data_IF_685986273405
#
_entry.id   IF_685986273405
#
_cell.length_a   1.000
_cell.length_b   1.000
_cell.length_c   1.000
_cell.angle_alpha   90.00
_cell.angle_beta   90.00
_cell.angle_gamma   90.00
#
_symmetry.space_group_name_H-M   'P 1'
#
loop_
_entity.id
_entity.type
_entity.pdbx_description
1 polymer ?
#
# COMPACT_ATOMS: atom_id res chain seq x y z
N UNK A 1 -14.53 5.49 -20.04
CA UNK A 1 -14.53 6.44 -19.03
C UNK A 1 -15.13 6.86 -18.64
N UNK A 2 -15.06 6.86 -17.05
CA UNK A 2 -16.28 7.49 -16.09
C UNK A 2 -16.18 9.16 -16.12
N UNK A 3 -17.36 9.31 -16.84
CA UNK A 3 -17.40 10.82 -17.33
C UNK A 3 -16.73 11.46 -15.75
N UNK A 4 -15.95 13.18 -15.89
CA UNK A 4 -15.41 13.15 -14.92
C UNK A 4 -16.19 13.72 -13.98
N UNK A 5 -16.41 13.46 -12.67
CA UNK A 5 -17.35 13.44 -11.32
C UNK A 5 -18.34 12.93 -11.51
N UNK A 6 -18.41 11.46 -12.33
CA UNK A 6 -19.50 10.59 -12.13
C UNK A 6 -19.12 9.63 -10.70
N UNK A 7 -20.01 9.93 -9.70
CA UNK A 7 -20.22 8.95 -8.22
C UNK A 7 -20.52 7.54 -9.28
N UNK A 8 -19.57 6.40 -8.93
CA UNK A 8 -19.75 4.85 -9.05
C UNK A 8 -18.75 4.06 -7.73
N UNK A 9 -19.70 3.10 -7.52
CA UNK A 9 -19.63 2.02 -6.84
C UNK A 9 -18.31 1.08 -6.99
N UNK A 10 -17.50 1.02 -6.17
CA UNK A 10 -15.87 0.49 -5.77
C UNK A 10 -16.24 -0.60 -5.03
N UNK A 11 -15.88 -1.84 -5.38
CA UNK A 11 -15.81 -3.03 -4.84
C UNK A 11 -14.20 -2.84 -4.01
N UNK A 12 -13.59 -3.01 -2.87
CA UNK A 12 -12.92 -2.90 -2.44
C UNK A 12 -12.41 -3.59 -1.41
N UNK A 13 -11.11 -4.43 -1.51
CA UNK A 13 -10.43 -5.33 -0.28
C UNK A 13 -9.25 -5.04 0.38
N UNK A 14 -9.14 -5.37 1.53
CA UNK A 14 -8.23 -5.03 2.11
C UNK A 14 -8.75 -3.54 3.15
N UNK A 15 -10.24 -3.03 2.74
CA UNK A 15 -10.31 -1.38 3.37
C UNK A 15 -9.95 -0.87 4.80
N UNK A 16 -9.78 -2.45 5.77
CA UNK A 16 -9.51 -2.02 6.84
C UNK A 16 -8.33 -2.40 7.24
N UNK A 17 -7.64 -2.11 6.50
CA UNK A 17 -5.99 -2.34 6.63
C UNK A 17 -5.27 -1.01 6.56
N UNK A 18 -4.19 -0.73 6.94
CA UNK A 18 -3.16 0.40 6.74
C UNK A 18 -3.87 1.15 5.92
N UNK A 19 -3.08 0.70 4.23
CA UNK A 19 -3.12 1.31 3.29
C UNK A 19 -4.64 1.41 2.60
N UNK A 20 -5.53 0.40 2.75
CA UNK A 20 -6.30 0.44 2.47
C UNK A 20 -7.54 1.39 3.02
N UNK A 21 -7.49 1.53 4.54
CA UNK A 21 -8.00 2.72 5.06
C UNK A 21 -7.78 3.91 4.60
N UNK A 22 -6.78 4.62 3.91
CA UNK A 22 -6.52 5.31 3.46
C UNK A 22 -7.63 6.13 1.90
N UNK A 23 -6.89 4.34 1.40
CA UNK A 23 -7.68 4.58 -0.09
C UNK A 23 -9.58 4.56 0.00
N UNK A 24 -9.56 4.30 0.80
CA UNK A 24 -11.34 3.76 0.92
C UNK A 24 -11.68 5.41 1.55
N UNK A 25 -10.90 5.78 2.48
CA UNK A 25 -11.45 7.58 2.75
C UNK A 25 -11.01 8.17 1.64
N UNK A 26 -10.06 8.34 0.73
CA UNK A 26 -10.12 8.72 -0.06
C UNK A 26 -10.40 8.56 -1.67
N UNK A 27 -11.56 7.89 -1.31
CA UNK A 27 -12.82 7.53 -2.50
C UNK A 27 -14.12 7.96 -2.16
N UNK A 28 -14.25 8.03 -0.29
CA UNK A 28 -14.88 8.45 0.12
C UNK A 28 -15.05 9.98 -0.13
N UNK A 29 -14.16 10.86 0.14
CA UNK A 29 -13.70 12.29 0.29
C UNK A 29 -14.19 12.69 -1.20
N UNK A 30 -13.97 11.56 -2.29
CA UNK A 30 -13.96 11.99 -3.72
C UNK A 30 -15.86 11.40 -3.86
N UNK A 31 -16.06 11.21 -3.08
CA UNK A 31 -17.78 10.98 -3.54
C UNK A 31 -19.17 9.79 -3.83
N UNK A 32 -17.44 8.29 -3.88
CA UNK A 32 -17.93 7.40 -3.94
C UNK A 32 -18.36 6.42 -3.53
N UNK A 33 -19.04 5.34 -3.70
CA UNK A 33 -19.98 4.89 -2.85
C UNK A 33 -19.26 3.27 -2.85
N UNK A 34 -18.48 2.46 -1.47
CA UNK A 34 -17.70 1.59 -1.72
C UNK A 34 -18.84 -0.19 -0.89
N UNK A 35 -18.59 -0.97 -1.81
CA UNK A 35 -18.43 -2.30 -1.05
C UNK A 35 -17.32 -2.93 -0.81
N UNK A 36 -17.31 -2.84 0.87
CA UNK A 36 -15.90 -3.26 1.42
C UNK A 36 -15.61 -4.42 1.89
N UNK A 37 -14.89 -5.62 1.26
CA UNK A 37 -14.95 -6.65 1.79
C UNK A 37 -14.27 -6.91 3.32
N UNK A 38 -14.54 -7.21 4.40
CA UNK A 38 -13.51 -7.06 5.47
C UNK A 38 -14.09 -8.55 6.59
N UNK A 39 -12.93 -8.81 6.68
CA UNK A 39 -12.57 -10.45 7.93
C UNK A 39 -13.38 -10.25 9.34
N UNK A 40 -13.35 -8.99 9.48
CA UNK A 40 -13.90 -7.83 10.46
C UNK A 40 -14.29 -6.69 10.50
N UNK A 41 -15.53 -6.37 10.85
CA UNK A 41 -15.84 -4.93 10.74
C UNK A 41 -15.53 -4.22 11.18
N UNK A 42 -15.42 -4.36 12.43
CA UNK A 42 -15.17 -3.92 13.71
C UNK A 42 -13.45 -3.86 14.18
N UNK A 43 -12.62 -4.27 13.23
CA UNK A 43 -11.25 -3.18 12.96
C UNK A 43 -11.67 -2.13 12.65
N UNK A 44 -12.29 -1.45 12.46
CA UNK A 44 -12.70 0.03 11.70
C UNK A 44 -13.97 0.57 11.71
N UNK A 45 -14.56 0.92 13.06
CA UNK A 45 -15.96 1.09 13.32
C UNK A 45 -16.32 2.27 12.56
N UNK A 46 -15.97 3.49 12.37
CA UNK A 46 -16.22 4.91 11.69
C UNK A 46 -16.11 4.68 10.29
N UNK A 47 -15.12 3.58 9.58
CA UNK A 47 -15.12 3.12 7.80
C UNK A 47 -17.05 2.20 7.75
N UNK A 48 -17.22 1.52 8.93
CA UNK A 48 -18.58 0.70 8.68
C UNK A 48 -19.18 0.85 9.12
N UNK A 49 -19.25 2.38 9.42
CA UNK A 49 -20.71 3.14 10.18
C UNK A 49 -21.14 3.92 8.71
N UNK A 50 -20.24 4.31 7.86
CA UNK A 50 -20.06 5.23 6.77
C UNK A 50 -21.60 5.28 5.73
N UNK A 51 -22.15 6.15 5.90
CA UNK A 51 -23.39 5.92 5.41
C UNK A 51 -23.43 5.40 3.33
N UNK A 52 -22.29 5.93 2.92
CA UNK A 52 -21.72 5.56 1.63
C UNK A 52 -20.65 3.90 1.66
N UNK A 53 -20.95 3.32 2.88
CA UNK A 53 -20.20 2.04 3.18
C UNK A 53 -21.31 0.79 2.71
N UNK A 54 -21.42 0.02 1.86
CA UNK A 54 -21.41 -1.83 2.68
C UNK A 54 -20.26 -2.50 2.74
N UNK A 55 -21.08 -3.06 4.20
CA UNK A 55 -19.94 -3.73 4.58
C UNK A 55 -20.12 -5.54 3.88
N UNK A 56 -19.04 -6.23 3.58
CA UNK A 56 -19.65 -7.62 2.96
C UNK A 56 -18.35 -8.40 3.90
N UNK A 57 -18.84 -8.90 5.50
CA UNK A 57 -18.18 -9.51 6.31
C UNK A 57 -17.97 -11.03 5.59
N UNK A 58 -16.53 -11.65 4.79
CA UNK A 58 -16.30 -12.31 4.49
C UNK A 58 -14.74 -12.47 4.28
N UNK A 59 -14.08 -13.11 3.97
CA UNK A 59 -12.91 -13.66 3.53
C UNK A 59 -12.51 -13.21 1.93
N UNK A 60 -11.34 -13.15 1.45
CA UNK A 60 -11.24 -14.28 0.24
C UNK A 60 -11.74 -15.01 -0.45
N UNK A 61 -11.67 -16.03 0.64
CA UNK A 61 -12.02 -17.31 -0.23
C UNK A 61 -14.01 -17.54 -0.15
N UNK A 62 -14.55 -16.41 0.09
CA UNK A 62 -16.16 -16.85 0.53
C UNK A 62 -16.31 -16.26 -1.27
N UNK A 63 -15.99 -16.97 -2.37
CA UNK A 63 -16.61 -16.91 -3.80
C UNK A 63 -17.95 -16.32 -3.94
N UNK A 64 -18.48 -17.14 -3.64
CA UNK A 64 -19.81 -16.85 -3.94
C UNK A 64 -20.64 -15.82 -3.47
N UNK A 65 -19.67 -15.15 -2.04
CA UNK A 65 -20.36 -13.89 -1.79
C UNK A 65 -19.52 -13.08 -2.15
N UNK A 66 -18.32 -13.27 -2.67
CA UNK A 66 -17.51 -12.06 -3.40
C UNK A 66 -18.54 -11.70 -4.67
N UNK A 67 -18.74 -12.63 -5.74
CA UNK A 67 -19.65 -12.97 -6.55
C UNK A 67 -20.71 -12.11 -6.60
N UNK A 68 -21.70 -12.20 -5.51
CA UNK A 68 -22.83 -11.80 -5.61
C UNK A 68 -22.38 -9.99 -4.87
N UNK A 69 -21.42 -9.42 -4.00
CA UNK A 69 -21.33 -8.03 -3.46
C UNK A 69 -20.26 -7.43 -4.71
N UNK A 70 -20.28 -7.98 -5.79
CA UNK A 70 -19.87 -7.27 -7.00
C UNK A 70 -21.06 -7.29 -7.85
N UNK A 71 -22.09 -7.42 -7.73
CA UNK A 71 -23.28 -7.25 -8.30
C UNK A 71 -23.52 -5.47 -8.43
N UNK A 72 -23.29 -4.89 -9.92
CA UNK A 72 -23.54 -3.38 -9.21
C UNK A 72 -22.30 -2.69 -9.04
N UNK A 73 -21.38 -3.34 -9.00
CA UNK A 73 -20.30 -2.29 -8.78
C UNK A 73 -19.24 -1.86 -10.22
N UNK A 74 -18.85 -1.07 -10.75
CA UNK A 74 -17.91 -0.22 -11.75
C UNK A 74 -16.74 -0.68 -11.34
N UNK A 75 -15.89 -1.19 -10.61
CA UNK A 75 -14.72 -0.94 -10.25
C UNK A 75 -13.94 -1.83 -9.00
N UNK A 76 -13.14 -2.48 -8.93
CA UNK A 76 -12.71 -3.28 -7.80
C UNK A 76 -11.31 -3.14 -7.75
N UNK A 77 -10.89 -2.99 -6.23
CA UNK A 77 -9.68 -1.91 -5.71
C UNK A 77 -9.52 -3.14 -4.97
N UNK A 78 -7.98 -4.35 -5.25
CA UNK A 78 -7.84 -4.97 -4.74
C UNK A 78 -6.54 -4.47 -3.91
N UNK A 79 -6.59 -4.35 -2.29
CA UNK A 79 -5.75 -4.28 -1.37
C UNK A 79 -4.99 -5.76 -0.52
N UNK A 80 -6.38 -6.25 -0.07
CA UNK A 80 -6.12 -7.47 0.40
C UNK A 80 -4.76 -8.24 0.70
N UNK A 81 -4.15 -8.53 1.22
CA UNK A 81 -3.02 -9.79 1.33
C UNK A 81 -3.43 -10.84 2.09
N UNK A 82 -3.49 -11.93 1.19
CA UNK A 82 -3.54 -13.61 1.71
C UNK A 82 -1.63 -13.75 2.50
N UNK A 83 -2.05 -14.20 3.31
CA UNK A 83 -0.34 -14.78 4.01
C UNK A 83 -0.62 -16.15 4.75
N UNK A 84 0.54 -16.67 3.90
CA UNK A 84 1.41 -17.91 4.61
C UNK A 84 2.52 -18.36 4.42
N UNK A 85 3.16 -19.62 5.66
CA UNK A 85 4.63 -19.28 5.81
C UNK A 85 5.04 -20.34 4.74
N UNK A 86 4.59 -20.97 3.84
CA UNK A 86 4.97 -22.02 2.90
C UNK A 86 4.83 -21.57 1.32
N UNK A 87 5.48 -21.92 0.85
CA UNK A 87 5.09 -21.41 -0.93
C UNK A 87 3.80 -22.10 -1.40
N UNK A 88 3.29 -22.86 -0.86
CA UNK A 88 1.92 -23.39 -1.59
C UNK A 88 0.70 -22.36 -0.93
N UNK A 89 1.37 -22.07 0.86
CA UNK A 89 0.15 -21.63 1.20
C UNK A 89 0.00 -20.14 0.73
N UNK A 90 1.23 -19.48 0.47
CA UNK A 90 1.11 -18.25 -0.44
C UNK A 90 0.44 -18.24 -1.72
N UNK A 91 0.94 -19.19 -2.55
CA UNK A 91 0.43 -19.44 -3.61
C UNK A 91 -1.55 -19.66 -3.71
N UNK A 92 -1.79 -20.34 -2.94
CA UNK A 92 -3.56 -20.87 -2.12
C UNK A 92 -4.04 -19.52 -1.29
N UNK A 93 -3.24 -18.87 -0.53
CA UNK A 93 -3.91 -17.40 0.12
C UNK A 93 -4.05 -16.46 -0.73
N UNK A 94 -2.88 -15.91 -1.65
CA UNK A 94 -2.60 -14.63 -2.10
C UNK A 94 -2.46 -14.71 -3.84
N UNK A 95 -2.16 -15.61 -4.21
CA UNK A 95 -2.53 -15.85 -5.52
C UNK A 95 -4.15 -16.00 -5.86
N UNK A 96 -3.91 -17.26 -5.67
CA UNK A 96 -5.21 -18.21 -6.01
C UNK A 96 -6.52 -17.02 -5.78
N UNK A 97 -6.59 -16.17 -4.72
CA UNK A 97 -7.75 -15.52 -3.98
C UNK A 97 -8.04 -14.66 -5.46
N UNK A 98 -6.44 -14.19 -5.65
CA UNK A 98 -6.33 -12.65 -6.32
C UNK A 98 -6.87 -13.19 -7.61
N UNK A 99 -6.81 -14.14 -8.50
CA UNK A 99 -7.25 -14.82 -9.37
C UNK A 99 -8.64 -15.34 -10.02
N UNK A 100 -9.30 -15.69 -8.59
CA UNK A 100 -10.49 -15.99 -8.41
C UNK A 100 -11.61 -14.78 -8.30
N UNK A 101 -10.73 -13.84 -7.56
CA UNK A 101 -11.67 -12.30 -7.46
C UNK A 101 -11.31 -11.95 -9.12
N UNK A 102 -10.44 -11.55 -9.74
CA UNK A 102 -10.38 -11.06 -10.80
C UNK A 102 -11.17 -11.73 -12.08
N UNK A 103 -11.38 -12.78 -11.51
CA UNK A 103 -12.30 -13.90 -12.60
C UNK A 103 -14.03 -13.36 -12.06
N UNK A 104 -14.12 -13.46 -11.16
CA UNK A 104 -15.31 -12.81 -10.86
C UNK A 104 -15.50 -11.81 -10.49
N UNK A 105 -15.08 -10.36 -10.81
CA UNK A 105 -15.03 -9.35 -11.91
C UNK A 105 -15.31 -9.14 -13.08
N UNK A 106 -14.60 -10.29 -13.94
CA UNK A 106 -14.95 -10.66 -15.01
C UNK A 106 -16.64 -10.55 -15.62
N UNK A 107 -16.68 -11.56 -14.31
CA UNK A 107 -18.32 -12.12 -14.27
C UNK A 107 -19.39 -11.02 -14.10
N UNK A 108 -18.81 -10.56 -13.40
CA UNK A 108 -19.58 -9.38 -13.16
C UNK A 108 -19.83 -8.01 -13.80
N UNK A 109 -19.52 -7.84 -14.87
CA UNK A 109 -18.79 -7.05 -15.81
C UNK A 109 -18.18 -5.48 -15.51
N UNK A 110 -17.84 -6.26 -14.33
CA UNK A 110 -16.53 -4.90 -13.87
C UNK A 110 -15.56 -4.13 -14.89
N UNK A 111 -15.60 -2.92 -15.32
CA UNK A 111 -15.01 -2.17 -16.03
C UNK A 111 -13.09 -1.99 -15.50
N UNK A 112 -12.91 -1.91 -14.65
CA UNK A 112 -11.68 -1.56 -13.92
C UNK A 112 -11.35 -2.37 -12.51
N UNK A 113 -10.10 -2.71 -12.78
CA UNK A 113 -9.79 -3.42 -12.02
C UNK A 113 -8.10 -3.03 -11.35
N UNK A 114 -7.85 -1.97 -9.98
CA UNK A 114 -6.35 -1.82 -9.62
C UNK A 114 -6.17 -2.85 -8.82
N UNK A 115 -4.64 -3.54 -9.18
CA UNK A 115 -4.25 -4.14 -7.98
C UNK A 115 -2.88 -4.13 -7.37
N UNK A 116 -3.23 -3.82 -6.00
CA UNK A 116 -1.73 -3.35 -5.10
C UNK A 116 -0.73 -4.74 -5.49
N UNK A 117 0.45 -4.45 -6.05
CA UNK A 117 1.32 -5.48 -6.01
C UNK A 117 2.12 -4.80 -4.91
N UNK A 118 3.68 -5.11 -5.24
CA UNK A 118 5.00 -4.57 -4.14
C UNK A 118 6.10 -4.37 -4.99
N UNK A 119 6.83 -3.68 -4.44
CA UNK A 119 8.60 -3.51 -4.85
C UNK A 119 9.12 -5.07 -4.86
N UNK A 120 8.56 -5.82 -4.00
CA UNK A 120 9.30 -6.92 -3.92
C UNK A 120 9.17 -7.96 -4.81
N UNK A 121 7.91 -7.47 -5.79
CA UNK A 121 8.14 -8.33 -7.10
C UNK A 121 9.24 -8.78 -8.16
N UNK A 122 9.77 -7.41 -7.97
CA UNK A 122 10.98 -7.27 -8.60
C UNK A 122 12.16 -8.24 -8.06
N UNK A 123 11.97 -8.26 -6.71
CA UNK A 123 13.65 -9.39 -6.23
C UNK A 123 14.61 -8.36 -6.21
N UNK A 124 15.64 -9.28 -6.60
CA UNK A 124 16.96 -8.09 -6.52
C UNK A 124 16.59 -6.41 -7.43
N UNK A 125 17.25 -6.30 -6.99
CA UNK A 125 17.29 -4.25 -7.07
C UNK A 125 18.68 -3.66 -7.70
N UNK A 126 18.88 -3.27 -8.49
CA UNK A 126 19.94 -2.74 -9.30
C UNK A 126 19.96 -1.24 -8.97
N UNK A 127 20.69 -0.37 -9.30
CA UNK A 127 20.88 1.18 -9.10
C UNK A 127 20.00 2.01 -9.13
N UNK A 128 19.40 1.97 -10.40
CA UNK A 128 18.24 2.72 -11.04
C UNK A 128 17.07 1.54 -11.47
N UNK A 129 16.08 1.27 -10.95
CA UNK A 129 14.62 0.29 -11.15
C UNK A 129 13.88 1.10 -12.01
N UNK A 130 13.37 0.71 -13.16
CA UNK A 130 11.71 1.00 -13.93
C UNK A 130 10.80 -0.14 -13.83
N UNK A 131 9.56 0.47 -14.19
CA UNK A 131 8.30 -0.05 -14.35
C UNK A 131 8.89 -1.83 -15.18
N UNK A 132 9.48 -1.62 -16.40
CA UNK A 132 9.38 -2.51 -17.40
C UNK A 132 10.48 -3.46 -16.66
N UNK A 133 11.28 -3.09 -15.37
CA UNK A 133 12.79 -4.22 -15.57
C UNK A 133 11.39 -5.88 -15.24
N UNK A 134 12.84 -6.50 -15.70
CA UNK A 134 12.11 -8.41 -15.24
C UNK A 134 11.53 -8.07 -13.50
N UNK A 135 10.65 -8.67 -13.37
CA UNK A 135 10.33 -9.63 -12.07
C UNK A 135 11.26 -10.97 -11.71
N UNK A 136 11.40 -10.98 -10.28
CA UNK A 136 12.33 -11.54 -10.01
C UNK A 136 12.65 -12.00 -8.77
N UNK A 137 11.64 -12.31 -8.43
CA UNK A 137 11.31 -12.44 -6.69
C UNK A 137 12.02 -13.36 -6.13
N UNK A 138 12.61 -12.79 -5.03
CA UNK A 138 13.15 -13.30 -4.13
C UNK A 138 12.92 -14.57 -2.83
N UNK A 139 11.57 -13.76 -2.68
CA UNK A 139 10.81 -14.31 -1.70
C UNK A 139 9.40 -15.28 -2.31
N UNK A 140 8.61 -15.39 -1.36
CA UNK A 140 7.28 -15.95 -1.42
C UNK A 140 6.16 -15.22 -1.75
N UNK A 141 6.25 -13.89 -0.74
CA UNK A 141 5.61 -12.97 -0.98
C UNK A 141 5.72 -11.73 -2.40
N UNK A 142 7.04 -11.75 -2.51
CA UNK A 142 6.90 -10.90 -4.26
C UNK A 142 6.80 -12.15 -5.33
N UNK A 143 6.94 -13.24 -4.94
CA UNK A 143 6.72 -14.65 -6.03
C UNK A 143 4.76 -14.52 -5.92
N UNK A 144 4.00 -14.32 -4.94
CA UNK A 144 2.58 -14.28 -5.30
C UNK A 144 2.33 -12.49 -5.86
N UNK A 145 3.03 -11.65 -5.89
CA UNK A 145 2.58 -10.41 -6.48
C UNK A 145 2.99 -10.32 -7.67
N UNK A 146 4.07 -10.51 -7.91
CA UNK A 146 4.72 -11.31 -9.50
C UNK A 146 3.75 -11.91 -10.46
N UNK A 147 3.04 -12.92 -9.93
CA UNK A 147 2.24 -14.14 -10.44
C UNK A 147 0.48 -13.64 -10.25
N UNK A 148 0.59 -12.63 -9.74
CA UNK A 148 -0.73 -12.03 -9.60
C UNK A 148 -1.09 -11.26 -10.86
N UNK A 149 0.11 -10.00 -10.53
CA UNK A 149 0.83 -9.02 -11.82
C UNK A 149 0.20 -9.51 -13.04
N UNK A 150 0.83 -10.82 -13.50
CA UNK A 150 0.94 -11.68 -14.86
C UNK A 150 -0.82 -12.00 -15.12
N UNK A 151 -1.47 -12.26 -14.14
CA UNK A 151 -2.83 -12.28 -14.37
C UNK A 151 -3.70 -11.08 -14.49
N UNK A 152 -3.64 -10.65 -13.92
CA UNK A 152 -4.34 -9.10 -13.60
C UNK A 152 -3.61 -8.14 -15.51
N UNK A 153 -2.63 -8.44 -15.97
CA UNK A 153 -2.21 -8.13 -17.61
C UNK A 153 -2.74 -8.63 -18.02
N UNK A 154 -2.96 -10.21 -18.37
CA UNK A 154 -3.12 -11.18 -19.20
C UNK A 154 -4.86 -10.77 -18.96
N UNK A 155 -5.82 -11.16 -18.25
CA UNK A 155 -7.03 -10.50 -18.43
C UNK A 155 -7.50 -9.33 -18.86
N UNK A 156 -6.57 -8.53 -18.89
CA UNK A 156 -6.83 -6.46 -19.21
C UNK A 156 -6.22 -7.04 -20.81
N UNK A 157 -5.73 -7.99 -21.49
CA UNK A 157 -5.30 -8.18 -22.21
C UNK A 157 -6.61 -8.87 -23.74
N UNK A 158 -7.13 -9.95 -22.71
CA UNK A 158 -8.18 -10.47 -23.63
C UNK A 158 -9.51 -9.72 -22.85
N UNK A 159 -10.04 -8.92 -22.55
CA UNK A 159 -11.39 -8.53 -22.11
C UNK A 159 -11.07 -7.40 -22.23
N UNK A 160 -12.16 -6.70 -22.16
CA UNK A 160 -12.63 -5.04 -21.87
C UNK A 160 -12.41 -4.41 -20.55
N UNK A 161 -11.92 -4.98 -19.80
CA UNK A 161 -11.79 -4.84 -18.36
C UNK A 161 -9.95 -4.17 -17.55
N UNK A 162 -9.97 -3.02 -17.82
CA UNK A 162 -9.23 -2.14 -17.94
C UNK A 162 -8.26 -2.57 -16.46
N UNK A 163 -6.99 -2.68 -16.42
CA UNK A 163 -6.31 -3.44 -15.39
C UNK A 163 -4.82 -2.65 -14.94
N UNK A 164 -4.85 -2.24 -13.97
CA UNK A 164 -3.39 -1.27 -13.59
C UNK A 164 -3.08 -1.98 -12.57
N UNK A 165 -1.42 -1.80 -12.05
CA UNK A 165 -0.90 -2.48 -11.33
C UNK A 165 -0.09 -1.13 -10.53
N UNK A 166 -0.35 -1.12 -9.02
CA UNK A 166 0.35 0.01 -8.16
C UNK A 166 1.39 -1.09 -7.45
N UNK A 167 2.40 -1.16 -7.34
CA UNK A 167 3.59 -1.36 -6.65
C UNK A 167 4.67 -0.39 -5.33
N UNK A 168 3.91 -0.45 -4.11
CA UNK A 168 3.69 0.15 -3.13
C UNK A 168 5.32 -0.10 -2.97
N UNK A 169 6.18 0.36 -2.45
CA UNK A 169 7.68 0.13 -1.58
C UNK A 169 6.83 0.36 -0.22
N UNK A 170 7.96 0.97 0.98
CA UNK A 170 7.83 1.05 2.14
C UNK A 170 6.70 2.57 2.52
N UNK A 171 5.61 1.93 2.72
CA UNK A 171 4.56 2.41 2.95
C UNK A 171 4.56 3.39 4.64
N UNK A 172 4.59 4.20 5.26
CA UNK A 172 4.53 4.61 6.27
C UNK A 172 3.25 6.02 6.21
N UNK A 173 2.98 5.85 7.57
CA UNK A 173 1.99 7.20 8.09
C UNK A 173 1.33 6.67 9.17
N UNK A 174 0.47 8.21 9.78
CA UNK A 174 -0.18 8.20 10.96
C UNK A 174 -1.74 7.29 10.33
N UNK A 175 -2.45 6.71 11.38
CA UNK A 175 -4.09 5.90 11.16
C UNK A 175 -4.56 7.83 10.27
N UNK A 176 -5.61 7.23 9.56
CA UNK A 176 -6.39 8.21 8.84
C UNK A 176 -7.44 8.70 9.60
N UNK A 177 -7.93 7.86 10.47
CA UNK A 177 -8.73 8.28 11.20
C UNK A 177 -9.08 7.35 12.59
N UNK A 178 -8.83 7.95 13.93
CA UNK A 178 -8.91 7.06 15.23
C UNK A 178 -9.32 5.69 15.16
N UNK A 179 -8.29 5.11 15.96
CA UNK A 179 -8.67 3.37 15.49
C UNK A 179 -8.38 2.59 14.07
N UNK A 180 -7.84 3.45 13.31
CA UNK A 180 -7.12 2.97 11.67
C UNK A 180 -5.87 2.32 12.00
N UNK A 181 -5.51 1.15 11.02
CA UNK A 181 -4.26 0.39 11.48
C UNK A 181 -3.71 1.33 10.75
N UNK A 182 -2.13 1.41 11.42
CA UNK A 182 -0.72 1.56 11.57
C UNK A 182 -0.13 1.00 10.32
N UNK A 183 1.19 1.17 10.01
CA UNK A 183 2.29 0.58 9.27
C UNK A 183 2.99 -0.86 10.32
N UNK A 184 2.74 -2.02 10.16
CA UNK A 184 3.11 -2.87 10.87
C UNK A 184 4.22 -3.17 11.51
N UNK A 185 4.90 -2.63 10.40
CA UNK A 185 6.75 -2.51 10.72
C UNK A 185 7.53 -1.76 11.64
N UNK A 186 8.09 -2.50 12.58
CA UNK A 186 8.65 -1.92 13.99
C UNK A 186 9.52 -0.70 13.84
N UNK A 187 10.54 -0.79 12.79
CA UNK A 187 11.56 0.19 12.88
C UNK A 187 11.39 1.64 12.88
N UNK A 188 10.28 1.90 12.92
CA UNK A 188 10.01 3.48 13.43
C UNK A 188 9.57 3.86 15.11
N UNK A 189 8.82 2.36 15.27
CA UNK A 189 8.68 2.91 17.00
C UNK A 189 9.75 2.12 17.61
N UNK A 190 10.86 1.36 17.05
CA UNK A 190 12.27 0.64 18.11
C UNK A 190 13.17 1.80 18.03
N UNK A 191 13.31 3.27 16.62
CA UNK A 191 14.10 4.02 16.20
C UNK A 191 13.31 5.05 17.43
N UNK A 192 12.14 5.25 18.02
CA UNK A 192 11.25 6.37 18.84
C UNK A 192 11.42 5.26 20.41
N UNK A 193 11.42 4.49 20.75
CA UNK A 193 11.69 3.81 21.70
C UNK A 193 13.04 4.26 21.86
N UNK A 194 13.95 3.69 21.56
CA UNK A 194 15.34 4.25 22.27
C UNK A 194 15.57 5.81 21.75
N UNK A 195 15.05 6.59 20.89
CA UNK A 195 15.08 8.16 21.33
C UNK A 195 14.79 8.46 22.31
N UNK A 196 13.56 8.05 23.17
CA UNK A 196 12.81 8.65 24.06
C UNK A 196 13.66 8.10 25.41
N UNK A 197 14.14 7.03 25.51
CA UNK A 197 14.87 6.15 26.53
C UNK A 197 16.66 7.20 26.37
N UNK A 198 17.14 8.09 25.32
CA UNK A 198 18.63 8.27 25.48
C UNK A 198 19.50 6.87 25.17
N UNK A 199 18.82 5.89 24.46
CA UNK A 199 19.63 4.61 24.06
C UNK A 199 20.17 4.71 22.99
N UNK A 200 21.01 3.47 22.48
CA UNK A 200 21.63 3.15 21.50
C UNK A 200 20.99 2.89 19.90
N UNK A 201 20.84 3.60 19.31
CA UNK A 201 19.98 3.36 18.02
C UNK A 201 21.15 2.28 17.34
N UNK A 202 21.23 1.38 17.37
CA UNK A 202 21.99 0.26 16.12
C UNK A 202 21.11 0.28 14.64
N UNK A 203 21.90 0.66 13.37
CA UNK A 203 21.92 0.29 12.16
C UNK A 203 22.17 0.12 11.00
N UNK A 204 22.16 -0.57 9.75
CA UNK A 204 22.51 -0.78 9.21
C UNK A 204 23.15 0.60 8.18
N UNK A 205 24.61 0.25 7.73
CA UNK A 205 25.13 1.64 7.25
C UNK A 205 24.75 1.72 5.52
N UNK A 206 24.11 2.87 5.54
CA UNK A 206 23.19 3.12 4.04
C UNK A 206 21.92 2.39 3.79
N UNK A 207 21.35 1.96 4.42
CA UNK A 207 19.92 0.98 4.83
C UNK A 207 18.81 2.27 4.54
N UNK A 208 18.25 2.04 3.70
CA UNK A 208 17.04 3.45 3.06
C UNK A 208 16.33 3.00 2.12
N UNK A 209 15.27 3.86 2.06
CA UNK A 209 14.63 3.77 0.25
C UNK A 209 13.24 5.42 -0.22
N UNK A 210 13.32 5.22 -0.52
CA UNK A 210 12.37 6.00 -1.27
C UNK A 210 11.22 5.98 -0.20
N UNK A 211 10.65 6.16 0.27
CA UNK A 211 9.36 5.81 1.31
C UNK A 211 8.17 6.77 0.48
N UNK A 212 7.04 6.63 1.11
CA UNK A 212 6.14 7.02 0.64
C UNK A 212 4.87 7.36 2.33
N UNK A 213 4.47 8.45 1.81
CA UNK A 213 2.69 8.19 2.74
C UNK A 213 1.83 7.71 2.46
N UNK A 214 1.19 7.03 3.03
CA UNK A 214 0.00 6.22 3.14
C UNK A 214 -1.30 7.32 2.46
N UNK A 215 -1.24 8.44 2.68
CA UNK A 215 -1.96 9.43 2.21
C UNK A 215 -1.33 9.80 0.77
N UNK A 216 -0.66 10.03 -0.03
CA UNK A 216 0.18 10.14 -0.97
C UNK A 216 -0.22 8.90 -1.95
N UNK A 217 -0.10 7.58 -1.68
CA UNK A 217 -0.30 6.55 -2.37
C UNK A 217 -1.93 6.29 -2.29
N UNK A 218 -2.71 6.53 -1.85
CA UNK A 218 -4.21 6.75 -1.88
C UNK A 218 -4.55 7.88 -3.02
N UNK A 219 -3.61 9.07 -3.07
CA UNK A 219 -3.75 9.86 -4.27
C UNK A 219 -3.27 9.30 -6.15
N UNK A 220 -2.04 8.65 -5.33
CA UNK A 220 -1.59 7.52 -6.51
C UNK A 220 -2.90 6.40 -7.17
N UNK A 221 -3.79 5.92 -5.88
CA UNK A 221 -4.55 5.33 -6.57
C UNK A 221 -5.96 5.70 -7.10
N UNK A 222 -6.38 7.00 -6.82
CA UNK A 222 -7.03 7.58 -7.11
C UNK A 222 -6.69 8.26 -8.45
N UNK A 223 -5.41 8.85 -9.26
CA UNK A 223 -5.08 9.29 -10.26
C UNK A 223 -5.14 7.98 -11.76
N UNK A 224 -4.92 6.70 -10.91
CA UNK A 224 -4.62 5.24 -11.69
C UNK A 224 -6.52 5.34 -12.10
N UNK A 225 -7.36 5.49 -10.92
CA UNK A 225 -9.14 5.29 -11.02
C UNK A 225 -9.05 6.33 -12.07
N UNK A 226 -8.93 7.56 -12.04
CA UNK A 226 -9.38 8.74 -12.72
C UNK A 226 -9.05 8.23 -14.00
N UNK A 227 -8.20 7.82 -14.72
CA UNK A 227 -7.14 7.72 -16.07
C UNK A 227 -7.82 6.54 -17.22
N UNK A 228 -8.07 6.97 -18.24
CA UNK A 228 -8.24 5.77 -19.26
C UNK A 228 -7.27 5.06 -19.21
N UNK A 229 -6.13 4.76 -19.02
CA UNK A 229 -5.03 3.68 -19.22
C UNK A 229 -5.58 2.28 -18.56
N UNK A 230 -4.79 1.56 -19.19
CA UNK A 230 -4.82 0.14 -18.89
C UNK A 230 -3.49 -0.72 -19.43
N UNK A 231 -3.46 -2.33 -18.76
CA UNK A 231 -1.90 -2.52 -18.50
C UNK A 231 -0.98 -1.74 -18.38
N UNK A 232 -1.27 -0.81 -17.24
CA UNK A 232 0.32 -0.27 -16.40
C UNK A 232 0.54 -0.36 -15.21
N UNK A 233 1.73 -0.44 -15.04
CA UNK A 233 2.31 -0.84 -13.71
C UNK A 233 3.13 0.47 -13.43
N UNK A 234 2.83 1.14 -12.22
CA UNK A 234 2.86 2.60 -11.27
C UNK A 234 3.77 1.70 -10.06
N UNK A 235 5.19 2.62 -9.98
CA UNK A 235 5.68 2.41 -8.65
C UNK A 235 5.09 3.41 -7.69
N UNK A 236 4.36 2.84 -6.47
CA UNK A 236 3.97 4.05 -5.24
C UNK A 236 5.08 4.28 -4.34
N UNK A 237 5.93 5.21 -4.82
CA UNK A 237 6.96 5.55 -4.07
C UNK A 237 7.22 7.17 -4.07
N UNK A 238 7.51 7.79 -3.16
CA UNK A 238 8.14 8.77 -2.79
C UNK A 238 9.62 9.73 -3.06
N UNK A 239 9.90 10.80 -3.37
CA UNK A 239 11.10 11.08 -3.27
C UNK A 239 11.62 11.98 -1.90
N UNK A 240 12.61 12.08 -1.69
CA UNK A 240 14.03 11.56 -1.55
C UNK A 240 14.48 10.26 -1.59
N UNK A 241 15.64 9.55 -1.80
CA UNK A 241 16.08 8.61 -0.83
C UNK A 241 16.04 8.83 0.18
N UNK A 242 15.45 8.54 1.54
CA UNK A 242 15.94 8.60 3.05
C UNK A 242 16.54 7.55 3.62
N UNK A 243 17.19 7.60 3.93
CA UNK A 243 18.44 6.53 5.42
C UNK A 243 17.65 6.32 6.19
N UNK A 244 17.34 5.49 7.00
CA UNK A 244 17.17 5.26 8.79
C UNK A 244 17.64 6.29 9.52
N UNK A 245 19.07 6.09 9.24
CA UNK A 245 19.95 7.12 9.53
C UNK A 245 19.34 8.26 9.79
N UNK A 246 18.81 8.90 8.52
CA UNK A 246 18.38 10.31 9.02
C UNK A 246 17.58 10.28 9.56
N UNK A 247 16.68 9.11 9.38
CA UNK A 247 15.02 9.22 10.38
C UNK A 247 15.64 9.10 11.98
N UNK A 248 16.63 8.60 12.29
CA UNK A 248 17.05 8.19 13.44
C UNK A 248 17.63 9.96 13.95
N UNK A 249 18.36 10.53 13.15
CA UNK A 249 18.51 11.96 13.60
C UNK A 249 18.03 12.83 13.83
N UNK A 250 16.75 12.59 12.59
CA UNK A 250 15.28 13.73 12.87
C UNK A 250 15.22 13.22 14.33
N UNK A 251 14.42 12.31 14.76
CA UNK A 251 13.75 11.36 15.69
C UNK A 251 14.64 11.84 17.13
N UNK A 252 15.87 11.90 17.16
CA UNK A 252 16.80 12.40 18.05
C UNK A 252 16.37 13.72 18.63
N UNK A 253 16.55 14.81 17.24
CA UNK A 253 16.33 15.88 17.33
C UNK A 253 15.12 16.72 18.18
N UNK A 254 14.27 15.64 17.52
CA UNK A 254 12.46 15.94 18.06
C UNK A 254 12.31 15.20 19.36
N UNK A 255 13.06 14.36 20.20
CA UNK A 255 13.12 14.15 21.22
C UNK A 255 13.97 15.08 22.48
N UNK A 256 14.81 15.33 21.96
CA UNK A 256 15.93 16.57 22.97
C UNK A 256 16.53 15.15 22.97
N UNK A 257 16.73 14.03 22.52
CA UNK A 257 17.72 12.71 23.08
C UNK A 257 18.84 13.09 23.17
N UNK A 258 20.02 12.21 24.00
CA UNK A 258 20.97 12.20 23.97
C UNK A 258 21.47 10.94 23.17
N UNK A 259 20.57 9.83 22.60
CA UNK A 259 20.73 9.18 22.16
C UNK A 259 21.59 8.54 20.95
N UNK A 260 22.75 7.91 21.13
CA UNK A 260 23.53 7.62 19.93
C UNK A 260 23.62 7.23 18.26
N UNK A 261 23.83 7.29 17.74
CA UNK A 261 23.54 5.94 16.67
C UNK A 261 24.94 4.95 16.00
N UNK A 262 24.70 4.21 15.93
CA UNK A 262 25.51 3.21 15.85
C UNK A 262 25.33 2.55 14.59
N UNK A 263 26.21 2.67 13.56
CA UNK A 263 26.06 1.97 12.07
C UNK A 263 26.77 1.01 12.18
N UNK A 264 26.36 -0.28 11.58
CA UNK A 264 26.70 -1.34 10.98
C UNK A 264 27.32 -1.79 9.37
N UNK A 265 27.85 -2.62 9.11
CA UNK A 265 27.99 -3.10 8.12
C UNK A 265 28.88 -2.42 6.92
N UNK A 266 28.94 -2.74 5.79
CA UNK A 266 29.27 -1.93 4.61
C UNK A 266 28.19 -0.89 4.13
N UNK A 267 28.22 0.22 3.55
CA UNK A 267 27.40 1.44 3.08
C UNK A 267 26.88 0.37 1.37
N UNK A 268 25.91 0.38 1.35
CA UNK A 268 25.58 -0.25 0.05
C UNK A 268 25.24 1.20 -1.35
N UNK A 269 25.38 0.67 -2.34
CA UNK A 269 24.94 1.25 -3.52
C UNK A 269 23.29 1.64 -3.21
N UNK A 270 22.92 2.95 -2.96
CA UNK A 270 21.24 2.87 -3.14
C UNK A 270 21.20 2.34 -4.30
N UNK A 271 19.75 1.59 -4.17
CA UNK A 271 18.69 1.66 -5.00
C UNK A 271 18.04 2.61 -5.53
N UNK A 272 17.57 3.47 -6.62
CA UNK A 272 16.71 4.10 -6.90
C UNK A 272 15.32 3.83 -7.83
N UNK A 273 14.52 4.02 -7.45
CA UNK A 273 12.94 3.76 -8.57
C UNK A 273 12.81 5.21 -8.95
N UNK A 274 12.93 5.11 -10.47
CA UNK A 274 12.89 6.08 -11.39
C UNK A 274 10.99 5.95 -11.50
N UNK A 275 10.79 7.70 -11.31
CA UNK A 275 9.36 8.04 -10.41
C UNK A 275 8.91 8.65 -11.85
N UNK A 276 9.38 9.00 -12.85
CA UNK A 276 9.14 9.71 -14.05
C UNK A 276 8.15 9.41 -14.79
N UNK A 277 7.29 7.90 -14.42
CA UNK A 277 6.38 7.76 -15.29
C UNK A 277 5.33 8.06 -14.77
N UNK A 278 4.97 7.82 -13.30
CA UNK A 278 3.68 8.83 -12.33
C UNK A 278 3.85 10.07 -13.06
N UNK A 279 4.88 11.10 -12.89
CA UNK A 279 5.25 12.56 -13.19
C UNK A 279 4.42 12.49 -14.67
N UNK A 280 4.87 11.83 -15.73
CA UNK A 280 4.74 12.17 -17.19
C UNK A 280 2.98 12.15 -16.73
N UNK A 281 2.58 10.84 -16.54
CA UNK A 281 1.25 10.34 -16.62
C UNK A 281 0.23 11.32 -16.15
N UNK A 282 0.19 11.52 -14.78
CA UNK A 282 -0.62 12.25 -13.82
C UNK A 282 0.16 13.69 -13.15
N UNK A 283 1.48 13.99 -13.11
CA UNK A 283 1.66 15.45 -12.89
C UNK A 283 2.21 15.10 -11.29
N UNK A 284 2.45 13.95 -11.02
CA UNK A 284 2.09 13.53 -9.18
C UNK A 284 4.01 13.56 -9.21
N UNK A 285 4.31 14.01 -8.03
CA UNK A 285 5.71 13.71 -7.77
C UNK A 285 4.96 13.68 -5.71
N UNK A 286 5.99 12.77 -4.93
CA UNK A 286 5.16 12.62 -3.76
C UNK A 286 6.22 12.97 -2.87
N UNK A 287 6.87 13.90 -1.85
CA UNK A 287 7.43 14.59 -1.20
C UNK A 287 7.53 13.33 0.18
N UNK A 288 8.15 12.45 0.86
CA UNK A 288 7.89 12.05 2.23
C UNK A 288 8.08 12.63 3.12
N UNK A 289 9.37 13.49 3.44
CA UNK A 289 10.07 14.20 4.45
C UNK A 289 8.77 14.83 5.36
N UNK A 290 7.46 15.91 4.49
CA UNK A 290 6.67 16.35 5.73
C UNK A 290 5.28 15.56 6.14
N UNK A 291 5.67 14.50 5.74
CA UNK A 291 4.86 13.19 6.54
C UNK A 291 5.62 12.66 7.35
N UNK A 292 7.05 12.12 7.03
CA UNK A 292 7.73 11.31 8.27
C UNK A 292 7.77 12.29 9.26
N UNK A 293 7.84 13.86 9.37
CA UNK A 293 7.90 14.66 10.72
C UNK A 293 7.05 14.67 11.51
N UNK A 294 5.75 14.65 10.88
CA UNK A 294 4.45 14.19 11.24
C UNK A 294 4.21 12.67 12.10
N UNK A 295 4.65 11.93 11.10
CA UNK A 295 4.66 10.73 11.53
C UNK A 295 5.37 10.19 13.33
N UNK A 296 6.32 11.11 13.00
CA UNK A 296 7.62 10.90 14.23
C UNK A 296 6.93 11.31 15.43
N UNK A 297 6.51 12.70 15.25
CA UNK A 297 5.94 13.67 16.00
C UNK A 297 4.60 12.27 16.71
N UNK A 298 4.01 11.96 15.95
CA UNK A 298 2.54 11.10 16.62
C UNK A 298 3.15 9.76 17.67
N UNK A 299 4.15 9.08 16.59
CA UNK A 299 5.04 8.27 17.42
C UNK A 299 5.38 8.72 18.88
N UNK A 300 5.98 9.55 18.73
CA UNK A 300 6.54 10.13 20.23
C UNK A 300 5.25 10.15 21.32
N UNK A 301 4.55 11.07 20.81
CA UNK A 301 3.24 11.53 21.62
C UNK A 301 2.64 9.89 21.76
N UNK A 302 2.39 8.96 21.36
CA UNK A 302 2.26 7.73 21.62
C UNK A 302 2.85 7.18 22.79
N UNK A 303 4.66 7.50 22.53
CA UNK A 303 5.04 6.71 23.67
C UNK A 303 5.35 7.35 24.91
N UNK A 304 4.60 8.60 25.23
CA UNK A 304 4.46 9.56 26.50
C UNK A 304 3.70 9.33 26.75
N UNK A 305 2.36 8.57 26.20
CA UNK A 305 1.38 8.36 27.38
C UNK A 305 1.29 6.85 27.68
N UNK A 306 2.46 6.21 27.26
CA UNK A 306 2.34 4.60 27.82
C UNK A 306 3.31 4.49 29.26
N UNK A 307 4.16 5.19 29.53
CA UNK A 307 5.01 5.38 30.13
C UNK A 307 4.02 6.16 31.93
N UNK A 308 2.72 6.24 31.76
CA UNK A 308 2.08 6.81 33.30
C UNK A 308 1.53 5.11 33.49
#
# INVERSE_FOLDING_TARGET
>A
LYEKGRIVKIFITGAMGFIGSHVAYRFLDAGHDLVALARNPHKLPALAAHPKVQIVAATLYDFDVIREALQGCDACIHIALGWGDTPIEMLMTDTTATVSLLTSCLDAGIKQFIYTSSTAALGSFFAEMKETDPVMPSDYYGATKAASEAFALAVAAKSNMRCNIIRPGYTFGNPVKPGASIQSDRRFHDIVSEAVNDGEIVLKAGDGTQFIAAADLARLFEAVFNSDRNREVYYGLGVPFISWASIAETTIKLCSSKSSIRLIGEVPEPCLFNLGKIQRHFGLAFEAEPYLTEHLKYLIGGSSSRAD
#
